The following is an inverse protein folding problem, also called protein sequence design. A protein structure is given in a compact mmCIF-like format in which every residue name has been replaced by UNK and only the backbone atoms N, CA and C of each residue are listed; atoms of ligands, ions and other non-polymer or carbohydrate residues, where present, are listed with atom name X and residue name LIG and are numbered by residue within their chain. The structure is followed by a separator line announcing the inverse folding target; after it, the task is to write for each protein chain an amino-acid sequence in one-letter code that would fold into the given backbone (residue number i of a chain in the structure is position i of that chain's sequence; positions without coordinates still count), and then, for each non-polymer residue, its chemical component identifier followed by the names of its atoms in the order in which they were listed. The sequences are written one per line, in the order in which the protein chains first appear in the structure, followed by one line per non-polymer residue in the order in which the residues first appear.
data_IF_728509688209
#
_entry.id   IF_728509688209
#
_cell.length_a   1.000
_cell.length_b   1.000
_cell.length_c   1.000
_cell.angle_alpha   90.00
_cell.angle_beta   90.00
_cell.angle_gamma   90.00
#
_symmetry.space_group_name_H-M   'P 1'
#
loop_
_entity.id
_entity.type
_entity.pdbx_description
1 polymer ?
#
# COMPACT_ATOMS: atom_id res chain seq x y z
N UNK A 1 16.61 -37.38 -22.90
CA UNK A 1 15.44 -36.28 -23.16
C UNK A 1 15.90 -35.46 -24.39
N UNK A 2 14.74 -35.66 -24.98
CA UNK A 2 14.88 -35.14 -26.35
C UNK A 2 14.44 -33.74 -26.42
N UNK A 3 15.98 -32.92 -27.11
CA UNK A 3 15.60 -31.52 -26.79
C UNK A 3 14.13 -30.75 -27.51
N UNK A 4 13.47 -30.13 -26.81
CA UNK A 4 12.11 -29.68 -27.41
C UNK A 4 12.39 -29.14 -28.40
N UNK A 5 11.91 -29.01 -29.69
CA UNK A 5 11.50 -28.83 -30.98
C UNK A 5 10.61 -27.31 -31.07
N UNK A 6 10.65 -26.53 -31.83
CA UNK A 6 9.24 -25.75 -31.82
C UNK A 6 8.06 -25.33 -32.35
N UNK A 7 7.85 -26.80 -32.21
CA UNK A 7 6.74 -27.29 -32.40
C UNK A 7 6.30 -28.41 -31.07
N UNK A 8 7.00 -28.52 -30.33
CA UNK A 8 6.80 -29.39 -29.21
C UNK A 8 5.58 -28.58 -28.40
N UNK A 9 4.27 -29.28 -28.03
CA UNK A 9 3.28 -28.88 -26.71
C UNK A 9 3.94 -27.87 -25.86
N UNK A 10 4.74 -28.67 -25.06
CA UNK A 10 5.67 -27.29 -24.06
C UNK A 10 6.21 -26.44 -24.42
N UNK A 11 6.81 -26.46 -25.65
CA UNK A 11 7.40 -25.73 -26.02
C UNK A 11 6.12 -24.20 -26.62
N UNK A 12 5.26 -24.50 -26.90
CA UNK A 12 4.34 -23.66 -27.63
C UNK A 12 4.06 -23.26 -26.07
N UNK A 13 3.01 -23.75 -25.14
CA UNK A 13 2.84 -23.69 -23.72
C UNK A 13 3.96 -22.36 -23.16
N UNK A 14 4.87 -22.63 -23.06
CA UNK A 14 5.99 -22.03 -22.52
C UNK A 14 6.07 -20.47 -23.63
N UNK A 15 6.08 -20.58 -24.82
CA UNK A 15 5.87 -19.47 -25.46
C UNK A 15 4.75 -18.44 -25.50
N UNK A 16 3.37 -18.57 -25.40
CA UNK A 16 2.68 -18.69 -24.86
C UNK A 16 2.12 -17.92 -23.69
N UNK A 17 3.03 -18.47 -22.57
CA UNK A 17 3.37 -18.17 -21.30
C UNK A 17 3.87 -16.67 -21.12
N UNK A 18 4.90 -16.80 -21.83
CA UNK A 18 6.09 -16.00 -21.82
C UNK A 18 5.50 -14.49 -22.41
N UNK A 19 4.61 -14.81 -23.67
CA UNK A 19 3.62 -13.94 -23.84
C UNK A 19 2.43 -12.96 -23.20
N UNK A 20 2.40 -13.59 -22.51
CA UNK A 20 1.17 -13.22 -21.21
C UNK A 20 2.01 -12.62 -20.35
N UNK A 21 3.25 -13.06 -19.75
CA UNK A 21 4.06 -12.45 -18.78
C UNK A 21 4.95 -10.99 -19.35
N UNK A 22 5.07 -10.66 -20.11
CA UNK A 22 5.56 -9.93 -20.80
C UNK A 22 4.03 -8.50 -21.03
N UNK A 23 3.29 -9.22 -21.75
CA UNK A 23 1.65 -8.48 -21.20
C UNK A 23 1.79 -8.02 -20.21
N UNK A 24 1.77 -8.86 -18.86
CA UNK A 24 1.80 -8.47 -17.65
C UNK A 24 2.70 -7.69 -17.12
N UNK A 25 3.62 -7.51 -17.39
CA UNK A 25 4.65 -6.40 -17.22
C UNK A 25 4.45 -5.01 -17.77
N UNK A 26 3.70 -5.45 -19.25
CA UNK A 26 4.01 -3.80 -19.56
C UNK A 26 2.16 -3.09 -19.09
N UNK A 27 2.00 -3.84 -18.92
CA UNK A 27 0.12 -3.56 -17.84
C UNK A 27 1.09 -2.80 -16.50
N UNK A 28 1.84 -3.81 -15.94
CA UNK A 28 2.24 -3.10 -14.41
C UNK A 28 3.56 -2.06 -14.35
N UNK A 29 4.09 -2.02 -15.47
CA UNK A 29 4.52 -0.42 -16.21
C UNK A 29 3.56 0.62 -16.32
N UNK A 30 2.53 0.49 -16.92
CA UNK A 30 1.58 1.37 -16.66
C UNK A 30 0.49 1.66 -15.80
N UNK A 31 0.83 1.20 -15.12
CA UNK A 31 -0.08 1.20 -13.69
C UNK A 31 1.11 2.04 -12.97
N UNK A 32 2.01 2.18 -12.68
CA UNK A 32 3.21 2.44 -12.38
C UNK A 32 3.32 3.84 -12.20
N UNK A 33 3.32 4.29 -14.17
CA UNK A 33 3.38 5.56 -14.68
C UNK A 33 1.95 6.62 -14.50
N UNK A 34 0.78 5.64 -14.34
CA UNK A 34 -0.09 6.47 -13.65
C UNK A 34 -0.50 6.66 -12.16
N UNK A 35 0.15 5.75 -11.12
CA UNK A 35 -0.12 6.10 -10.46
C UNK A 35 1.34 7.53 -9.67
N UNK A 36 2.40 7.06 -10.61
CA UNK A 36 3.72 8.25 -10.45
C UNK A 36 2.84 9.58 -10.68
N UNK A 37 1.76 9.62 -12.15
CA UNK A 37 1.48 10.77 -12.42
C UNK A 37 0.26 11.38 -11.37
N UNK A 38 -0.76 10.36 -11.01
CA UNK A 38 -1.95 10.85 -9.94
C UNK A 38 -0.84 11.59 -8.57
N UNK A 39 0.06 11.05 -8.11
CA UNK A 39 1.04 11.65 -7.29
C UNK A 39 1.30 13.08 -7.52
N UNK A 40 1.84 13.36 -8.59
CA UNK A 40 2.63 14.23 -9.37
C UNK A 40 1.21 15.49 -9.15
N UNK A 41 0.40 15.04 -9.83
CA UNK A 41 -1.34 15.75 -9.62
C UNK A 41 -1.62 15.72 -8.19
N UNK A 42 -1.55 15.04 -7.29
CA UNK A 42 -1.89 15.67 -5.63
C UNK A 42 -0.54 16.61 -5.07
N UNK A 43 0.45 16.89 -5.49
CA UNK A 43 1.49 17.89 -5.18
C UNK A 43 1.19 19.00 -5.76
N UNK A 44 0.68 19.22 -6.69
CA UNK A 44 0.17 20.67 -6.67
C UNK A 44 -1.26 21.22 -6.28
N UNK A 45 -2.20 19.75 -5.20
CA UNK A 45 -3.10 20.57 -4.63
C UNK A 45 -2.70 20.70 -3.05
N UNK A 46 -1.40 20.21 -2.87
CA UNK A 46 -0.93 20.94 -1.71
C UNK A 46 -0.61 22.45 -1.70
N UNK A 47 -1.67 23.68 -0.95
CA UNK A 47 -0.85 24.90 -0.28
C UNK A 47 0.49 24.95 0.13
N UNK A 48 1.02 26.11 -0.62
CA UNK A 48 2.38 26.38 -0.09
C UNK A 48 3.18 25.64 -0.62
N UNK A 49 3.75 25.24 -2.35
CA UNK A 49 4.56 24.57 -2.81
C UNK A 49 5.72 26.03 -3.45
N UNK A 50 6.80 25.97 -3.07
CA UNK A 50 7.63 27.06 -3.66
C UNK A 50 7.52 27.13 -4.61
N UNK A 51 7.99 28.41 -5.41
CA UNK A 51 8.20 28.83 -6.71
C UNK A 51 8.93 27.53 -7.59
N UNK A 52 10.06 26.79 -7.25
CA UNK A 52 11.27 25.70 -7.73
C UNK A 52 9.88 24.53 -7.57
N UNK A 53 9.23 24.13 -7.23
CA UNK A 53 8.02 23.38 -7.23
C UNK A 53 7.50 23.58 -8.24
N UNK A 54 6.74 24.53 -8.48
CA UNK A 54 5.48 24.98 -9.11
C UNK A 54 5.92 24.91 -10.76
N UNK A 55 7.44 25.33 -10.75
CA UNK A 55 7.90 24.80 -12.16
C UNK A 55 8.32 23.22 -12.78
N UNK A 56 8.42 22.83 -11.60
CA UNK A 56 9.02 21.12 -11.76
C UNK A 56 8.19 20.24 -11.68
N UNK A 57 6.64 20.52 -11.44
CA UNK A 57 5.46 19.60 -11.38
C UNK A 57 5.17 20.03 -12.88
N UNK A 58 4.84 21.00 -13.62
CA UNK A 58 4.12 20.83 -14.84
C UNK A 58 5.25 19.97 -15.54
N UNK A 59 6.12 20.26 -16.03
CA UNK A 59 7.57 19.19 -16.43
C UNK A 59 7.13 18.11 -16.00
N UNK A 60 6.90 17.59 -14.77
CA UNK A 60 7.13 16.00 -14.30
C UNK A 60 5.91 15.56 -15.12
N UNK A 61 4.57 15.89 -15.01
CA UNK A 61 3.22 15.90 -15.57
C UNK A 61 3.50 15.50 -17.06
N UNK A 62 4.01 16.27 -17.70
CA UNK A 62 4.39 16.27 -18.96
C UNK A 62 5.61 14.84 -19.74
N UNK A 63 6.00 14.47 -18.80
CA UNK A 63 7.29 13.43 -18.78
C UNK A 63 6.59 12.23 -18.63
N UNK A 64 5.58 12.50 -17.56
CA UNK A 64 4.94 11.24 -16.91
C UNK A 64 4.17 11.14 -18.12
N UNK A 65 2.98 12.02 -18.68
CA UNK A 65 1.78 12.00 -19.54
C UNK A 65 2.95 11.39 -20.77
N UNK A 66 3.94 11.31 -21.38
CA UNK A 66 5.14 11.14 -22.73
C UNK A 66 4.95 9.74 -22.58
N UNK A 67 5.59 9.20 -21.11
CA UNK A 67 5.91 7.99 -20.86
C UNK A 67 5.02 7.21 -20.62
N UNK A 68 3.49 7.61 -20.36
CA UNK A 68 2.35 6.76 -20.59
C UNK A 68 2.06 6.32 -21.52
N UNK A 69 2.02 7.83 -22.56
CA UNK A 69 1.90 7.20 -24.24
C UNK A 69 2.42 6.09 -24.64
N UNK A 70 3.81 6.09 -24.24
CA UNK A 70 4.75 5.27 -24.83
C UNK A 70 4.67 4.24 -24.26
N UNK A 71 4.42 3.17 -23.18
CA UNK A 71 3.70 2.26 -21.86
C UNK A 71 2.72 1.85 -22.95
N UNK A 72 1.40 2.66 -23.30
CA UNK A 72 0.10 2.48 -23.85
C UNK A 72 0.53 1.46 -25.28
N UNK A 73 1.17 2.22 -25.60
CA UNK A 73 1.49 1.57 -27.16
C UNK A 73 2.10 0.16 -27.39
N UNK A 74 3.61 0.15 -26.06
CA UNK A 74 3.88 -0.87 -26.07
C UNK A 74 2.54 -2.20 -25.38
N UNK A 75 2.18 -1.92 -24.96
CA UNK A 75 1.01 -2.33 -24.19
C UNK A 75 0.05 -2.95 -25.04
N UNK A 76 -0.71 -2.02 -26.42
CA UNK A 76 -1.43 -2.52 -27.04
C UNK A 76 -0.68 -3.57 -27.89
N UNK A 77 0.23 -3.25 -28.11
CA UNK A 77 1.43 -3.89 -29.64
C UNK A 77 0.82 -5.73 -28.71
N UNK A 78 1.51 -5.42 -27.30
CA UNK A 78 1.41 -7.22 -26.42
C UNK A 78 -0.07 -7.64 -26.62
N UNK A 79 -1.12 -6.39 -26.21
CA UNK A 79 -2.27 -7.25 -26.26
C UNK A 79 -2.53 -8.55 -27.45
N UNK A 80 -2.09 -7.58 -29.00
CA UNK A 80 -2.51 -8.42 -29.54
C UNK A 80 -2.10 -9.89 -29.94
N UNK A 81 -0.37 -10.06 -29.18
CA UNK A 81 0.07 -11.37 -28.88
C UNK A 81 -0.32 -12.25 -28.18
N UNK A 82 -1.13 -12.28 -27.93
CA UNK A 82 -2.01 -12.71 -26.21
C UNK A 82 -3.28 -13.54 -26.79
N UNK A 83 -3.04 -14.37 -26.13
CA UNK A 83 -4.54 -15.27 -27.08
C UNK A 83 -5.27 -15.92 -25.28
N UNK A 84 -6.60 -14.74 -25.26
CA UNK A 84 -7.34 -14.24 -26.23
C UNK A 84 -6.60 -13.14 -26.90
N UNK A 85 -6.51 -12.66 -27.80
CA UNK A 85 -6.22 -10.82 -27.85
C UNK A 85 -7.25 -9.96 -27.04
N UNK A 86 -6.58 -9.05 -26.21
CA UNK A 86 -6.67 -8.28 -25.34
C UNK A 86 -7.62 -7.29 -25.72
N UNK A 87 -8.27 -6.12 -25.11
CA UNK A 87 -8.43 -4.76 -25.87
C UNK A 87 -7.44 -4.05 -25.31
N UNK A 88 -7.59 -2.94 -26.82
CA UNK A 88 -6.63 -2.14 -27.08
C UNK A 88 -6.85 -1.38 -25.98
N UNK A 89 -6.21 -0.57 -24.84
CA UNK A 89 -6.62 1.04 -24.16
C UNK A 89 -6.09 2.00 -24.65
N UNK A 90 -7.01 3.16 -24.47
CA UNK A 90 -6.83 4.53 -25.28
C UNK A 90 -6.56 5.55 -23.71
N UNK A 91 -6.06 6.38 -24.08
CA UNK A 91 -5.38 7.33 -23.11
C UNK A 91 -7.15 7.78 -22.41
N UNK A 92 -8.21 7.94 -22.67
CA UNK A 92 -8.98 8.29 -22.23
C UNK A 92 -9.52 6.53 -21.37
N UNK A 93 -9.24 5.95 -21.90
CA UNK A 93 -9.80 4.68 -20.83
C UNK A 93 -8.96 4.59 -19.55
N UNK A 94 -7.43 4.90 -19.64
CA UNK A 94 -6.47 5.22 -18.75
C UNK A 94 -7.26 6.06 -17.63
N UNK A 95 -7.54 7.35 -18.27
CA UNK A 95 -8.07 8.65 -17.63
C UNK A 95 -9.00 7.96 -16.47
N UNK A 96 -10.05 7.05 -17.36
CA UNK A 96 -10.75 6.67 -16.46
C UNK A 96 -10.69 5.34 -15.70
N UNK A 97 -9.19 4.75 -15.43
CA UNK A 97 -9.19 3.98 -14.68
C UNK A 97 -8.26 4.21 -13.55
N UNK A 98 -9.25 5.44 -13.07
CA UNK A 98 -8.87 6.09 -11.68
C UNK A 98 -8.01 5.55 -10.49
N UNK A 99 -8.26 4.55 -10.77
CA UNK A 99 -8.17 3.26 -9.20
C UNK A 99 -7.02 2.06 -9.77
N UNK A 100 -5.86 2.36 -9.07
CA UNK A 100 -5.02 0.67 -9.05
C UNK A 100 -5.65 -0.25 -9.10
N UNK A 101 -6.86 -0.68 -8.39
CA UNK A 101 -7.57 -2.07 -8.51
C UNK A 101 -8.36 -2.02 -9.58
N UNK A 102 -8.39 -1.17 -10.55
CA UNK A 102 -9.15 -1.32 -11.96
C UNK A 102 -8.11 -1.58 -12.85
N UNK A 103 -6.78 -1.70 -12.74
CA UNK A 103 -5.39 -2.03 -13.42
C UNK A 103 -4.98 -3.75 -12.94
N UNK A 104 -5.44 -4.07 -12.05
CA UNK A 104 -5.18 -5.76 -11.52
C UNK A 104 -6.61 -6.37 -12.10
N UNK A 105 -7.47 -5.77 -12.79
CA UNK A 105 -8.93 -6.55 -13.38
C UNK A 105 -8.14 -6.52 -14.82
N UNK A 106 -7.05 -5.89 -15.14
CA UNK A 106 -6.66 -5.95 -16.67
C UNK A 106 -5.63 -7.02 -16.78
N UNK A 107 -5.21 -7.50 -15.91
CA UNK A 107 -4.15 -8.39 -15.20
C UNK A 107 -4.43 -9.88 -16.13
N UNK A 108 -3.35 -10.25 -16.96
CA UNK A 108 -3.53 -11.84 -17.42
C UNK A 108 -3.52 -12.79 -16.63
N UNK A 109 -4.60 -13.48 -16.28
CA UNK A 109 -4.26 -14.74 -14.83
C UNK A 109 -5.00 -15.88 -15.41
N UNK A 110 -4.33 -16.70 -15.23
CA UNK A 110 -4.80 -18.26 -15.77
C UNK A 110 -6.29 -18.55 -15.88
N UNK A 111 -6.78 -18.12 -14.33
CA UNK A 111 -8.59 -17.93 -14.57
C UNK A 111 -8.80 -16.65 -15.09
N UNK A 112 -9.66 -16.45 -15.95
CA UNK A 112 -10.20 -15.66 -16.47
C UNK A 112 -11.30 -14.47 -15.89
N UNK A 113 -11.07 -13.75 -14.85
CA UNK A 113 -11.71 -13.61 -14.18
C UNK A 113 -12.85 -12.59 -14.82
N UNK A 114 -12.58 -12.00 -15.93
CA UNK A 114 -13.21 -11.31 -16.70
C UNK A 114 -14.73 -11.47 -16.80
N UNK A 115 -14.95 -12.82 -16.93
CA UNK A 115 -16.12 -14.12 -16.73
C UNK A 115 -17.09 -13.47 -15.76
N UNK A 116 -16.44 -13.25 -14.14
CA UNK A 116 -16.99 -12.86 -13.41
C UNK A 116 -17.84 -11.81 -13.37
N UNK A 117 -19.21 -12.13 -12.74
CA UNK A 117 -19.85 -10.65 -12.03
C UNK A 117 -19.67 -9.81 -11.35
N UNK A 118 -18.51 -10.02 -10.42
CA UNK A 118 -18.08 -9.11 -9.34
C UNK A 118 -17.10 -8.64 -9.87
N UNK A 119 -16.48 -8.62 -11.57
CA UNK A 119 -15.48 -7.78 -11.93
C UNK A 119 -16.51 -6.33 -12.78
N UNK A 120 -17.24 -6.49 -13.02
CA UNK A 120 -18.55 -5.45 -13.44
C UNK A 120 -18.41 -4.16 -12.38
N UNK A 121 -18.32 -2.93 -12.61
CA UNK A 121 -17.87 -1.66 -12.02
C UNK A 121 -19.04 -1.54 -10.91
N UNK A 122 -19.81 -1.62 -10.93
CA UNK A 122 -20.92 -1.16 -10.19
C UNK A 122 -20.68 -2.68 -9.11
N UNK A 123 -20.67 -3.89 -9.78
CA UNK A 123 -20.91 -4.62 -8.49
C UNK A 123 -19.34 -4.70 -7.82
N UNK A 124 -18.44 -4.32 -8.18
CA UNK A 124 -16.90 -4.03 -7.59
C UNK A 124 -17.15 -3.15 -7.06
N UNK A 125 -17.56 -1.79 -6.97
CA UNK A 125 -17.96 -0.92 -6.18
C UNK A 125 -18.66 -1.28 -4.76
N UNK A 126 -19.51 -2.17 -5.34
CA UNK A 126 -20.41 -2.44 -3.73
C UNK A 126 -19.49 -3.25 -3.33
N UNK A 127 -19.10 -4.45 -3.58
CA UNK A 127 -17.64 -5.74 -3.46
C UNK A 127 -17.16 -4.87 -2.00
N UNK A 128 -16.46 -4.08 -2.82
CA UNK A 128 -15.10 -3.51 -2.01
C UNK A 128 -15.88 -2.30 -1.14
N UNK A 129 -16.72 -1.45 -1.07
CA UNK A 129 -17.18 -0.60 0.21
C UNK A 129 -18.14 -2.22 1.19
N UNK A 130 -18.26 -2.94 0.81
CA UNK A 130 -19.59 -3.85 1.64
C UNK A 130 -17.87 -4.78 2.54
N UNK A 131 -17.01 -4.94 1.51
CA UNK A 131 -15.12 -5.81 2.45
C UNK A 131 -14.84 -4.34 3.11
N UNK A 132 -15.06 -3.30 3.27
CA UNK A 132 -14.40 -2.26 3.79
C UNK A 132 -14.86 -2.16 4.94
N UNK A 133 -16.49 -1.91 5.05
CA UNK A 133 -17.52 -2.20 6.39
C UNK A 133 -16.87 -3.78 6.89
N UNK A 134 -16.69 -4.81 6.47
CA UNK A 134 -16.12 -5.73 7.35
C UNK A 134 -14.90 -5.45 7.62
N UNK A 135 -14.06 -5.23 7.15
CA UNK A 135 -12.51 -4.98 8.06
C UNK A 135 -12.85 -3.95 8.84
N UNK A 136 -13.84 -2.58 8.79
CA UNK A 136 -13.86 -1.79 9.95
C UNK A 136 -14.22 -2.06 11.18
N UNK A 137 -15.26 -3.15 11.16
CA UNK A 137 -15.55 -3.97 12.06
C UNK A 137 -14.54 -4.73 12.51
N UNK A 138 -13.76 -5.41 12.11
CA UNK A 138 -12.73 -6.15 12.62
C UNK A 138 -11.50 -5.45 13.22
N UNK A 139 -10.88 -4.29 12.39
CA UNK A 139 -10.59 -3.08 13.06
C UNK A 139 -10.49 -2.47 14.14
N UNK A 140 -11.92 -2.02 13.81
CA UNK A 140 -12.61 -1.35 15.83
C UNK A 140 -12.18 -2.84 16.80
N UNK A 141 -12.18 -3.66 16.34
CA UNK A 141 -11.99 -5.31 17.05
C UNK A 141 -10.75 -5.22 17.90
N UNK A 142 -9.39 -5.12 17.02
CA UNK A 142 -7.94 -5.22 17.12
C UNK A 142 -8.11 -4.23 17.92
N UNK A 143 -8.25 -2.73 17.69
CA UNK A 143 -7.63 -1.49 17.84
C UNK A 143 -8.20 -2.01 19.41
N UNK A 144 -9.06 -2.10 19.92
CA UNK A 144 -9.79 -2.25 20.99
C UNK A 144 -8.81 -3.12 22.06
N UNK A 145 -8.22 -4.12 21.60
CA UNK A 145 -7.80 -5.08 22.19
C UNK A 145 -5.70 -4.69 22.31
N UNK A 146 -5.42 -3.94 21.05
CA UNK A 146 -3.85 -3.22 20.65
C UNK A 146 -4.06 -1.75 22.06
N UNK A 147 -5.12 -1.27 21.96
CA UNK A 147 -5.40 0.01 22.92
C UNK A 147 -5.12 -0.70 24.39
N UNK A 148 -5.58 -1.39 24.43
CA UNK A 148 -5.54 -2.39 26.27
C UNK A 148 -3.93 -2.66 26.27
N UNK A 149 -3.63 -3.37 25.26
CA UNK A 149 -2.16 -3.83 25.71
C UNK A 149 -0.96 -2.53 25.37
N UNK A 150 -1.27 -1.69 24.31
CA UNK A 150 -0.72 -0.05 24.95
C UNK A 150 -0.73 0.51 25.93
N UNK A 151 -2.02 0.40 26.48
CA UNK A 151 -2.37 1.26 28.01
C UNK A 151 -1.59 0.25 29.34
N UNK A 152 -1.81 -0.96 29.19
CA UNK A 152 -1.01 -1.72 30.51
C UNK A 152 0.22 -1.87 30.14
N UNK A 153 1.13 -2.25 28.80
CA UNK A 153 2.39 -1.50 28.45
C UNK A 153 2.97 -0.23 28.90
N UNK A 154 2.31 0.75 28.98
CA UNK A 154 2.65 2.00 29.74
C UNK A 154 2.54 2.36 31.10
N UNK A 155 0.99 1.27 31.74
CA UNK A 155 1.48 1.13 33.12
C UNK A 155 2.30 0.29 33.62
N UNK A 156 3.07 -0.83 33.05
CA UNK A 156 3.63 -1.62 33.78
C UNK A 156 4.99 -1.42 33.51
N UNK A 157 5.48 -0.90 32.22
CA UNK A 157 6.55 -0.12 31.81
C UNK A 157 7.29 0.12 33.11
N UNK A 158 6.83 1.75 33.97
CA UNK A 158 7.38 2.12 35.17
C UNK A 158 7.36 1.36 36.86
N UNK A 159 7.15 0.18 36.34
CA UNK A 159 6.95 -0.60 37.27
C UNK A 159 8.50 -1.50 37.36
N UNK A 160 8.85 -1.89 36.28
CA UNK A 160 9.61 -2.35 35.85
C UNK A 160 11.13 -1.70 35.97
N UNK A 161 11.01 -0.60 35.39
CA UNK A 161 11.98 0.44 35.51
C UNK A 161 12.44 0.79 36.97
N UNK A 162 11.17 0.72 38.03
CA UNK A 162 11.41 1.07 39.22
C UNK A 162 11.94 -0.03 39.97
N UNK A 163 11.43 -1.08 39.75
CA UNK A 163 12.06 -2.76 40.32
C UNK A 163 13.58 -2.51 39.98
N UNK A 164 14.19 -2.12 38.24
CA UNK A 164 15.41 -2.21 38.46
C UNK A 164 16.56 -1.18 39.37
N UNK A 165 15.55 0.52 39.24
CA UNK A 165 16.28 1.56 39.95
C UNK A 165 16.69 0.89 41.65
N UNK A 166 15.97 -0.02 42.13
CA UNK A 166 15.96 -0.25 43.50
C UNK A 166 16.99 -1.43 43.73
N UNK A 167 17.20 -2.14 42.47
CA UNK A 167 18.10 -3.33 42.51
C UNK A 167 19.45 -2.78 42.34
N UNK A 168 19.53 -1.66 41.31
CA UNK A 168 21.21 -0.38 41.33
C UNK A 168 21.26 0.14 42.80
N UNK A 169 20.29 0.83 43.16
CA UNK A 169 20.63 1.48 44.48
C UNK A 169 20.77 0.32 45.56
N UNK A 170 20.04 -0.92 45.71
CA UNK A 170 21.06 -1.94 46.53
C UNK A 170 22.34 -2.20 46.02
N UNK A 171 22.55 -1.96 45.14
CA UNK A 171 24.53 -2.43 44.82
C UNK A 171 25.44 -1.20 44.91
N UNK A 172 24.48 -0.01 45.27
CA UNK A 172 25.73 0.83 45.50
C UNK A 172 26.51 1.50 44.50
N UNK A 173 25.81 1.24 42.76
CA UNK A 173 26.32 2.55 42.05
C UNK A 173 25.08 3.32 41.56
N UNK A 174 25.63 4.78 42.35
CA UNK A 174 24.86 6.06 41.70
C UNK A 174 24.61 6.33 41.13
N UNK A 175 25.94 6.29 40.05
CA UNK A 175 26.10 7.15 38.83
C UNK A 175 24.28 5.96 37.76
N UNK A 176 24.70 4.99 37.97
CA UNK A 176 23.79 4.01 37.36
C UNK A 176 22.20 4.22 37.67
N UNK A 177 22.06 4.14 38.98
CA UNK A 177 20.82 4.90 39.55
C UNK A 177 20.28 6.08 38.93
N UNK A 178 20.99 7.11 39.30
CA UNK A 178 20.52 8.60 38.31
C UNK A 178 20.14 8.33 36.95
N UNK A 179 21.00 7.71 36.49
CA UNK A 179 21.07 7.66 34.90
C UNK A 179 19.19 6.70 34.55
N UNK A 180 18.90 6.26 35.02
CA UNK A 180 17.90 5.30 35.18
C UNK A 180 16.60 6.03 35.80
N UNK A 181 16.70 6.40 36.58
CA UNK A 181 15.94 7.70 37.04
C UNK A 181 15.63 8.74 36.13
N UNK A 182 16.43 9.56 35.66
CA UNK A 182 16.78 10.15 34.05
C UNK A 182 15.60 9.20 33.56
N UNK A 183 16.09 8.62 32.57
CA UNK A 183 15.58 7.34 31.56
C UNK A 183 14.09 7.61 31.90
N UNK A 184 13.54 6.80 33.12
CA UNK A 184 12.53 6.62 33.37
C UNK A 184 11.66 8.21 33.45
N UNK A 185 12.14 9.53 34.11
CA UNK A 185 11.27 10.11 33.99
C UNK A 185 10.94 11.00 32.46
N UNK A 186 12.12 10.67 31.62
CA UNK A 186 11.93 11.27 29.88
C UNK A 186 10.84 10.42 29.31
N UNK A 187 10.68 9.23 29.67
CA UNK A 187 9.90 7.92 29.25
C UNK A 187 8.70 8.64 29.83
N UNK A 188 8.12 9.03 30.73
CA UNK A 188 6.75 9.70 31.21
C UNK A 188 6.66 10.88 30.90
N UNK A 189 7.37 11.76 30.36
CA UNK A 189 7.46 12.85 29.70
C UNK A 189 6.84 12.43 28.41
N UNK A 190 7.87 11.58 27.17
CA UNK A 190 7.66 10.77 26.10
C UNK A 190 6.14 10.83 25.83
N UNK A 191 5.34 9.71 26.86
CA UNK A 191 4.36 8.88 26.68
C UNK A 191 3.13 9.48 27.67
N UNK A 192 3.05 10.60 27.88
CA UNK A 192 1.83 11.67 28.81
C UNK A 192 0.92 12.04 27.28
N UNK A 193 1.31 12.19 26.56
CA UNK A 193 0.43 12.97 25.79
C UNK A 193 -0.29 11.14 24.82
N UNK A 194 0.42 10.36 24.51
CA UNK A 194 -0.12 8.61 24.53
C UNK A 194 -1.46 8.25 25.44
N UNK A 195 -0.91 8.41 26.74
CA UNK A 195 -1.37 7.73 28.02
C UNK A 195 -3.47 8.95 28.17
N UNK A 196 -2.71 10.02 27.91
CA UNK A 196 -3.98 10.88 27.42
C UNK A 196 -4.56 11.12 26.52
N UNK A 197 -4.36 10.65 25.51
CA UNK A 197 -5.38 9.81 24.11
C UNK A 197 -6.05 8.88 24.22
N UNK A 198 -5.41 8.03 24.62
CA UNK A 198 -6.00 6.70 25.46
C UNK A 198 -6.89 6.44 26.23
N UNK A 199 -7.03 7.42 27.61
CA UNK A 199 -7.95 8.12 28.14
C UNK A 199 -9.15 8.49 27.90
N UNK A 200 -8.91 9.91 26.57
CA UNK A 200 -10.00 10.44 25.83
C UNK A 200 -10.91 9.42 24.78
N UNK A 201 -10.45 8.42 24.36
CA UNK A 201 -10.80 7.31 23.99
C UNK A 201 -11.47 6.77 24.12
N UNK A 202 -11.12 5.74 25.81
CA UNK A 202 -12.13 5.24 26.51
C UNK A 202 -13.60 6.19 27.00
N UNK A 203 -13.80 7.27 26.42
CA UNK A 203 -14.60 7.88 27.33
C UNK A 203 -16.32 8.24 25.86
N UNK A 204 -15.27 7.38 25.16
CA UNK A 204 -16.16 7.00 23.59
C UNK A 204 -17.09 6.07 23.78
N UNK A 205 -18.52 6.23 23.40
CA UNK A 205 -19.01 4.92 23.06
C UNK A 205 -18.68 3.51 22.24
N UNK A 206 -18.31 2.74 22.60
CA UNK A 206 -17.64 1.82 21.36
C UNK A 206 -16.17 1.70 21.47
N UNK A 207 -15.85 2.18 22.69
CA UNK A 207 -14.37 1.93 23.01
C UNK A 207 -14.93 1.37 24.10
#
# INVERSE_FOLDING_TARGET
TDPWTPDHPEHLWYQAMAHCCEYNKALDCLEFLVVQWLFEIEKLNIARTGYAMCTAIPCALQTCSQAIRTALQWHNKLAWQVYPPRLELTMEDILNLAFVADFAILHFSCQDIWSKHWVQPPVWVLISKWLLIQCTHAEVRQLNVEICRVLNWIEEEPQCWKKAINIVAGSGDHNLEAELTFCLDNWKKVHARVYSRLQELFQIPGY
#
